data_IF_572679916810
#
_entry.id   IF_572679916810
#
_cell.length_a   1.000
_cell.length_b   1.000
_cell.length_c   1.000
_cell.angle_alpha   90.00
_cell.angle_beta   90.00
_cell.angle_gamma   90.00
#
_symmetry.space_group_name_H-M   'P 1'
#
loop_
_entity.id
_entity.type
_entity.pdbx_description
1 polymer ?
#
# COMPACT_ATOMS: atom_id res chain seq x y z
N UNK A 1 3.35 -8.58 25.06
CA UNK A 1 3.59 -9.08 24.10
C UNK A 1 3.02 -8.61 22.64
N UNK A 2 4.07 -8.77 21.50
CA UNK A 2 4.20 -7.21 20.55
C UNK A 2 3.27 -7.82 19.19
N UNK A 3 2.19 -6.57 19.58
CA UNK A 3 0.89 -6.60 18.60
C UNK A 3 1.20 -6.51 17.36
N UNK A 4 0.50 -6.91 16.06
CA UNK A 4 0.21 -6.59 14.78
C UNK A 4 0.69 -5.23 14.56
N UNK A 5 0.35 -4.13 15.30
CA UNK A 5 0.65 -2.78 15.34
C UNK A 5 1.91 -2.74 15.24
N UNK A 6 2.50 -3.24 16.46
CA UNK A 6 4.04 -2.96 16.81
C UNK A 6 5.26 -3.12 15.79
N UNK A 7 4.80 -4.33 15.07
CA UNK A 7 5.32 -5.15 14.09
C UNK A 7 5.60 -4.29 12.91
N UNK A 8 4.34 -3.73 12.55
CA UNK A 8 4.18 -2.78 11.06
C UNK A 8 5.16 -1.38 11.88
N UNK A 9 4.91 -1.11 12.93
CA UNK A 9 5.33 0.39 13.43
C UNK A 9 6.69 0.48 13.70
N UNK A 10 7.47 -0.87 14.22
CA UNK A 10 8.93 -1.24 13.93
C UNK A 10 9.19 -0.91 12.52
N UNK A 11 8.74 -1.64 11.48
CA UNK A 11 9.01 -1.91 10.30
C UNK A 11 9.05 -0.49 9.41
N UNK A 12 8.14 0.14 9.62
CA UNK A 12 8.35 1.53 8.98
C UNK A 12 9.29 2.55 9.70
N UNK A 13 9.77 1.97 10.83
CA UNK A 13 10.62 3.48 11.67
C UNK A 13 11.88 2.53 10.87
N UNK A 14 12.33 1.38 10.56
CA UNK A 14 12.87 0.36 10.12
C UNK A 14 13.49 0.73 8.84
N UNK A 15 12.51 1.44 7.67
CA UNK A 15 12.33 1.41 6.53
C UNK A 15 13.24 2.49 5.59
N UNK A 16 14.08 2.16 5.38
CA UNK A 16 15.08 2.53 4.50
C UNK A 16 15.43 2.05 3.09
N UNK A 17 15.81 3.24 2.15
CA UNK A 17 16.56 2.47 0.98
C UNK A 17 17.99 3.06 0.54
N UNK A 18 18.75 2.14 0.89
CA UNK A 18 20.20 2.40 0.87
C UNK A 18 21.26 2.05 -0.09
N UNK A 19 20.26 1.48 -1.26
CA UNK A 19 20.80 1.74 -2.92
C UNK A 19 20.99 2.65 -3.47
N UNK A 20 21.51 2.84 -5.12
CA UNK A 20 21.70 3.25 -5.79
C UNK A 20 20.37 3.54 -6.57
N UNK A 21 19.81 4.64 -6.90
CA UNK A 21 18.81 4.88 -8.02
C UNK A 21 19.11 5.29 -8.90
N UNK A 22 18.70 4.75 -10.51
CA UNK A 22 18.86 5.45 -11.68
C UNK A 22 18.76 7.17 -11.71
N UNK A 23 19.67 7.49 -12.69
CA UNK A 23 19.29 9.03 -12.61
C UNK A 23 18.56 9.67 -12.83
N UNK A 24 18.08 10.77 -12.08
CA UNK A 24 16.22 11.47 -12.36
C UNK A 24 15.36 10.82 -11.42
N UNK A 25 15.28 9.97 -10.86
CA UNK A 25 14.52 8.98 -9.60
C UNK A 25 14.77 9.25 -8.24
N UNK A 26 13.82 9.93 -7.61
CA UNK A 26 14.03 9.61 -6.09
C UNK A 26 13.33 8.73 -5.35
N UNK A 27 13.83 8.52 -4.14
CA UNK A 27 12.96 7.81 -2.98
C UNK A 27 11.79 8.75 -2.02
N UNK A 28 10.48 8.43 -2.00
CA UNK A 28 9.93 9.00 -1.15
C UNK A 28 9.48 7.59 0.01
N UNK A 29 10.18 8.42 1.07
CA UNK A 29 10.27 7.81 2.24
C UNK A 29 9.15 8.93 3.62
N UNK A 30 8.09 8.63 3.30
CA UNK A 30 7.34 9.37 4.48
C UNK A 30 7.64 9.40 6.11
N UNK A 31 7.95 8.18 6.31
CA UNK A 31 8.85 7.78 7.92
C UNK A 31 9.54 8.43 8.53
N UNK A 32 10.97 8.95 7.46
CA UNK A 32 11.75 9.89 8.04
C UNK A 32 11.66 11.48 8.10
N UNK A 33 11.17 11.75 7.31
CA UNK A 33 11.42 13.24 6.98
C UNK A 33 10.00 13.80 8.07
N UNK A 34 9.08 13.63 8.39
CA UNK A 34 7.57 14.25 9.05
C UNK A 34 7.40 13.42 10.64
N UNK A 35 7.74 14.43 11.70
CA UNK A 35 7.04 13.42 12.95
C UNK A 35 6.19 13.51 12.75
N UNK A 36 5.14 14.29 12.57
CA UNK A 36 3.79 13.75 12.59
C UNK A 36 2.82 12.75 11.62
N UNK A 37 3.54 13.06 10.22
CA UNK A 37 3.48 11.53 9.88
C UNK A 37 3.39 10.27 10.67
N UNK A 38 4.74 10.08 11.21
CA UNK A 38 5.08 9.08 12.01
C UNK A 38 4.19 8.93 13.06
N UNK A 39 3.98 10.25 13.85
CA UNK A 39 2.85 9.97 14.94
C UNK A 39 1.30 9.54 14.26
N UNK A 40 1.35 10.26 13.17
CA UNK A 40 -0.13 9.79 11.97
C UNK A 40 -0.35 8.24 12.12
N UNK A 41 0.90 7.78 11.92
CA UNK A 41 1.33 5.90 11.09
C UNK A 41 1.06 5.46 12.44
N UNK A 42 1.61 5.37 13.93
CA UNK A 42 1.78 4.96 14.64
C UNK A 42 0.17 4.97 15.28
N UNK A 43 -0.71 6.01 15.35
CA UNK A 43 -1.98 6.23 15.81
C UNK A 43 -3.00 5.26 15.35
N UNK A 44 -2.67 5.29 13.77
CA UNK A 44 -3.33 4.12 12.73
C UNK A 44 -3.40 3.03 12.76
N UNK A 45 -2.03 2.44 13.02
CA UNK A 45 -1.94 1.36 13.45
C UNK A 45 -2.40 0.50 14.85
N UNK A 46 -1.85 1.34 15.53
CA UNK A 46 -2.60 1.31 16.93
C UNK A 46 -4.10 1.34 17.24
N UNK A 47 -4.58 1.94 16.16
CA UNK A 47 -6.38 1.62 16.51
C UNK A 47 -6.80 0.51 16.01
N UNK A 48 -6.36 0.00 14.45
CA UNK A 48 -6.88 -1.00 14.14
C UNK A 48 -6.35 -2.28 13.87
N UNK A 49 -4.58 -2.21 14.85
CA UNK A 49 -4.20 -3.50 14.46
C UNK A 49 -3.37 -3.73 15.74
N UNK A 50 -4.03 -3.38 17.45
CA UNK A 50 -3.30 -3.43 18.15
C UNK A 50 -4.31 -4.76 18.93
N UNK A 51 -4.06 -6.18 18.23
CA UNK A 51 -3.94 -7.60 18.16
C UNK A 51 -3.09 -8.56 17.63
N UNK A 52 -3.06 -9.48 18.06
CA UNK A 52 -2.29 -10.44 17.05
C UNK A 52 -3.16 -11.49 15.54
N UNK A 53 -4.24 -11.21 15.71
CA UNK A 53 -5.25 -12.10 14.73
C UNK A 53 -4.56 -12.29 13.48
N UNK A 54 -3.96 -13.11 12.46
CA UNK A 54 -4.20 -13.06 11.07
C UNK A 54 -4.48 -12.55 10.54
N UNK A 55 -4.05 -11.97 8.92
CA UNK A 55 -4.76 -10.95 8.11
C UNK A 55 -4.23 -11.59 6.99
N UNK A 56 -5.37 -11.63 5.82
CA UNK A 56 -5.24 -11.60 4.40
C UNK A 56 -4.29 -10.26 3.74
N UNK A 57 -3.10 -10.67 3.32
CA UNK A 57 -3.08 -9.24 2.44
C UNK A 57 -3.34 -8.78 1.33
N UNK A 58 -3.14 -7.42 0.86
CA UNK A 58 -3.61 -6.50 -0.37
C UNK A 58 -2.74 -5.91 -0.84
N UNK A 59 -1.99 -6.13 -1.17
CA UNK A 59 -0.82 -5.54 -2.06
C UNK A 59 -1.07 -4.42 -3.06
N UNK A 60 -0.56 -3.07 -3.44
CA UNK A 60 -0.72 -2.51 -4.08
C UNK A 60 0.76 -2.39 -4.70
N UNK A 61 0.95 -1.18 -5.56
CA UNK A 61 2.34 -1.00 -6.74
C UNK A 61 3.22 -0.43 -5.77
N UNK A 62 3.25 0.64 -5.50
CA UNK A 62 3.81 1.47 -4.22
C UNK A 62 3.28 2.81 -3.92
N UNK A 63 4.05 3.64 -3.07
CA UNK A 63 3.63 4.95 -2.79
C UNK A 63 3.40 5.74 -3.29
N UNK A 64 2.05 6.48 -3.78
CA UNK A 64 1.90 7.64 -4.43
C UNK A 64 1.84 9.03 -3.38
N UNK A 65 2.45 10.00 -4.39
CA UNK A 65 3.18 11.36 -3.73
C UNK A 65 1.76 12.21 -2.41
N UNK A 66 0.48 11.61 -3.18
CA UNK A 66 -0.82 12.39 -2.49
C UNK A 66 -1.61 11.30 -1.47
N UNK A 67 -0.97 10.03 -1.49
CA UNK A 67 -1.07 9.10 -0.63
C UNK A 67 -0.38 8.57 0.36
N UNK A 68 -0.01 7.18 0.46
CA UNK A 68 1.09 6.42 1.22
C UNK A 68 2.28 7.81 1.03
N UNK A 69 2.71 8.16 -0.08
CA UNK A 69 3.87 8.91 0.27
C UNK A 69 3.90 10.39 0.56
N UNK A 70 2.51 10.92 1.23
CA UNK A 70 2.44 11.55 2.06
C UNK A 70 1.91 11.46 3.19
N UNK A 71 1.22 10.12 3.81
CA UNK A 71 0.39 9.76 5.12
C UNK A 71 1.25 8.96 5.61
N UNK A 72 2.37 7.68 4.82
CA UNK A 72 2.65 6.85 5.24
C UNK A 72 1.82 5.49 5.54
N UNK A 73 0.57 5.99 5.16
CA UNK A 73 -0.49 5.08 4.93
C UNK A 73 -1.29 3.99 3.74
N UNK A 74 -1.09 3.26 3.25
CA UNK A 74 -1.45 2.62 2.26
C UNK A 74 -3.04 2.98 1.80
N UNK A 75 -2.93 4.05 0.52
CA UNK A 75 -4.22 3.74 -0.09
C UNK A 75 -5.40 5.00 0.72
N UNK A 76 -4.10 5.85 1.80
CA UNK A 76 -4.90 6.86 2.44
C UNK A 76 -4.58 8.18 2.26
N UNK A 77 -5.28 9.30 1.95
CA UNK A 77 -4.68 10.16 1.89
C UNK A 77 -5.18 11.27 3.08
N UNK A 78 -4.59 12.70 3.33
CA UNK A 78 -5.36 13.21 4.35
C UNK A 78 -6.70 13.68 4.88
N UNK A 79 -7.34 13.81 3.41
CA UNK A 79 -8.73 13.83 4.04
C UNK A 79 -9.10 12.71 4.31
N UNK A 80 -9.47 11.31 4.09
CA UNK A 80 -9.65 9.88 4.77
C UNK A 80 -9.36 9.86 5.77
N UNK A 81 -7.85 10.16 6.34
CA UNK A 81 -7.19 9.71 7.47
C UNK A 81 -7.73 10.76 8.22
N UNK A 82 -8.18 11.72 8.34
CA UNK A 82 -9.00 12.93 9.18
C UNK A 82 -10.42 12.39 9.08
N UNK A 83 -11.52 12.65 8.32
CA UNK A 83 -12.55 12.32 7.99
C UNK A 83 -13.39 10.78 8.74
N UNK A 84 -12.57 10.17 8.38
CA UNK A 84 -12.85 8.45 8.32
C UNK A 84 -12.39 7.92 9.73
N UNK A 85 -11.22 8.21 9.80
CA UNK A 85 -9.87 7.23 10.32
C UNK A 85 -9.93 8.56 11.88
N UNK A 86 -10.30 9.41 11.96
CA UNK A 86 -10.15 10.96 13.07
C UNK A 86 -8.97 11.10 13.29
N UNK A 87 -8.08 11.17 12.71
CA UNK A 87 -6.43 11.23 12.68
C UNK A 87 -6.07 12.41 11.65
N UNK A 88 -5.49 13.33 12.34
CA UNK A 88 -5.11 14.48 11.60
C UNK A 88 -3.61 14.76 11.53
N UNK A 89 -2.85 15.16 10.47
CA UNK A 89 -1.62 15.45 9.73
C UNK A 89 -1.81 16.98 9.86
N UNK A 90 -0.75 17.63 11.09
CA UNK A 90 -1.24 19.39 10.96
C UNK A 90 -0.22 19.63 9.36
N UNK A 91 -0.56 20.58 8.64
CA UNK A 91 -0.05 21.36 7.84
C UNK A 91 -0.20 20.76 6.79
N UNK A 92 -0.71 19.81 6.31
CA UNK A 92 -0.47 18.60 5.43
C UNK A 92 -2.16 18.63 4.65
N UNK A 93 -2.38 18.31 3.83
CA UNK A 93 -3.77 18.51 2.75
C UNK A 93 -3.56 18.05 1.47
N UNK A 94 -4.04 16.67 1.74
CA UNK A 94 -3.77 15.85 0.12
C UNK A 94 -4.99 14.95 0.19
N UNK A 95 -5.30 14.94 -1.66
CA UNK A 95 -6.44 13.98 -1.88
C UNK A 95 -6.11 12.67 -2.91
N UNK A 96 -6.33 11.89 -2.65
CA UNK A 96 -5.90 11.24 -3.71
C UNK A 96 -7.08 10.23 -4.34
N UNK A 97 -7.17 9.72 -5.34
CA UNK A 97 -8.42 9.45 -6.37
C UNK A 97 -8.64 7.75 -5.99
N UNK A 98 -7.31 6.73 -5.67
CA UNK A 98 -7.30 5.34 -5.45
C UNK A 98 -7.96 5.52 -4.00
N UNK A 99 -7.56 6.32 -3.22
CA UNK A 99 -8.10 6.31 -1.67
C UNK A 99 -9.58 6.37 -1.57
N UNK A 100 -10.39 7.64 -2.69
CA UNK A 100 -11.98 7.33 -2.49
C UNK A 100 -12.38 6.19 -2.91
N UNK A 101 -11.60 5.50 -3.77
CA UNK A 101 -12.29 4.01 -4.39
C UNK A 101 -12.30 3.05 -3.11
N UNK A 102 -11.07 3.19 -2.55
CA UNK A 102 -10.63 1.99 -1.45
C UNK A 102 -11.85 1.96 -0.25
N UNK A 103 -11.73 3.68 0.46
CA UNK A 103 -12.50 3.89 1.28
C UNK A 103 -13.79 3.68 1.43
N UNK A 104 -14.59 4.16 -0.03
CA UNK A 104 -16.08 3.53 -0.32
C UNK A 104 -15.88 2.01 -0.37
N UNK A 105 -15.05 1.04 -0.94
CA UNK A 105 -15.19 -0.08 -0.91
C UNK A 105 -15.10 -0.61 0.82
N UNK A 106 -14.44 -0.23 1.50
CA UNK A 106 -13.92 -0.25 3.35
C UNK A 106 -15.65 0.27 3.60
N UNK A 107 -16.17 0.79 3.45
CA UNK A 107 -17.49 1.43 3.77
C UNK A 107 -18.27 -0.02 3.66
N UNK A 108 -18.51 -0.34 2.22
CA UNK A 108 -19.30 -0.96 2.02
C UNK A 108 -19.19 -2.65 2.53
N UNK A 109 -17.80 -2.73 2.43
CA UNK A 109 -17.21 -4.32 4.01
C UNK A 109 -17.75 -4.35 4.99
N UNK A 110 -17.99 -2.91 5.98
CA UNK A 110 -18.90 -3.39 6.76
C UNK A 110 -17.87 -1.95 7.86
N UNK A 111 -17.52 -1.09 7.37
CA UNK A 111 -16.63 0.03 8.20
C UNK A 111 -14.78 -0.27 8.66
N UNK A 112 -13.85 0.56 8.75
CA UNK A 112 -12.86 0.15 9.01
C UNK A 112 -12.36 -0.29 10.01
N UNK A 113 -12.91 -0.74 10.98
CA UNK A 113 -12.59 -1.72 11.91
C UNK A 113 -13.12 -3.18 11.90
N UNK A 114 -13.93 -3.32 10.40
CA UNK A 114 -14.29 -4.81 10.43
C UNK A 114 -13.29 -4.82 9.59
N UNK A 115 -13.17 -4.36 8.39
CA UNK A 115 -11.91 -4.51 7.37
C UNK A 115 -10.59 -4.43 7.57
N UNK A 116 -9.99 -4.05 8.33
CA UNK A 116 -8.91 -3.61 8.78
C UNK A 116 -8.30 -4.71 10.34
N UNK A 117 -9.67 -5.19 10.50
CA UNK A 117 -9.54 -6.44 11.18
C UNK A 117 -9.30 -8.27 10.61
N UNK A 118 -9.68 -8.01 9.27
CA UNK A 118 -9.61 -8.89 8.14
C UNK A 118 -8.29 -9.13 7.12
N UNK A 119 -7.75 -7.60 6.63
CA UNK A 119 -7.03 -7.35 6.08
C UNK A 119 -6.07 -6.53 6.32
N UNK A 120 -4.90 -6.78 6.05
CA UNK A 120 -3.96 -5.79 5.88
C UNK A 120 -3.14 -5.26 4.39
N UNK A 121 -3.15 -3.70 4.35
CA UNK A 121 -2.69 -3.46 3.30
C UNK A 121 -1.49 -3.22 3.11
N UNK A 122 -0.66 -3.50 1.94
CA UNK A 122 0.82 -3.03 1.80
C UNK A 122 0.63 -2.74 0.35
N UNK A 123 2.16 -2.57 0.15
CA UNK A 123 2.40 -2.26 -1.81
C UNK A 123 3.88 -3.46 -1.96
N UNK A 124 3.88 -3.73 -3.15
CA UNK A 124 5.09 -4.40 -3.51
C UNK A 124 6.18 -3.46 -2.75
N UNK A 125 6.46 -2.23 -3.27
CA UNK A 125 7.51 -1.74 -3.05
C UNK A 125 7.03 -0.78 -1.63
N UNK A 126 7.40 -0.88 -0.46
CA UNK A 126 6.67 0.02 0.50
C UNK A 126 7.08 1.42 0.29
N UNK A 127 8.12 1.63 -0.39
CA UNK A 127 8.79 3.17 -0.69
C UNK A 127 8.37 3.90 -2.24
N UNK A 128 7.26 4.84 -2.11
CA UNK A 128 7.54 5.28 -3.39
C UNK A 128 9.01 5.65 -4.10
N UNK A 129 8.31 6.09 -5.09
CA UNK A 129 9.55 6.48 -6.33
C UNK A 129 8.61 7.83 -7.24
N UNK A 130 9.56 8.73 -7.35
CA UNK A 130 8.96 9.82 -8.38
C UNK A 130 9.99 10.28 -8.82
N UNK A 131 9.87 10.74 -10.37
CA UNK A 131 11.15 11.23 -11.60
C UNK A 131 10.49 12.51 -11.95
N UNK A 132 11.83 13.58 -12.33
CA UNK A 132 11.38 14.51 -13.11
C UNK A 132 10.30 14.00 -14.48
N UNK A 133 9.89 14.80 -15.22
CA UNK A 133 9.11 14.75 -15.86
C UNK A 133 9.48 15.67 -17.25
N UNK A 134 9.69 15.73 -18.26
CA UNK A 134 9.93 16.46 -19.22
C UNK A 134 9.98 17.73 -19.44
N UNK A 135 8.54 18.60 -18.64
CA UNK A 135 8.81 19.79 -17.94
C UNK A 135 9.00 20.31 -17.02
N UNK A 136 9.87 19.22 -16.27
CA UNK A 136 10.60 19.69 -14.45
C UNK A 136 10.11 19.13 -13.47
N UNK A 137 8.96 19.03 -14.22
CA UNK A 137 7.52 18.92 -12.88
C UNK A 137 7.85 17.19 -12.17
N UNK A 138 7.75 17.06 -10.66
CA UNK A 138 7.98 15.68 -10.36
C UNK A 138 6.87 14.97 -10.35
N UNK A 139 6.57 13.78 -10.91
CA UNK A 139 5.62 13.30 -10.95
C UNK A 139 5.63 11.73 -10.47
N UNK A 140 4.98 10.77 -10.16
CA UNK A 140 4.64 9.51 -9.35
C UNK A 140 5.34 8.24 -10.51
N UNK A 141 6.33 7.46 -10.04
CA UNK A 141 7.26 6.72 -10.90
C UNK A 141 6.81 5.26 -10.23
N UNK A 142 5.98 4.38 -10.91
CA UNK A 142 5.91 3.08 -10.21
C UNK A 142 7.56 2.27 -10.00
N UNK A 143 7.64 1.38 -9.50
CA UNK A 143 8.63 0.54 -9.32
C UNK A 143 8.95 -0.14 -10.30
N UNK A 144 7.99 -0.30 -11.45
CA UNK A 144 8.75 -1.59 -12.59
C UNK A 144 8.67 -0.53 -14.13
N UNK A 145 8.49 0.82 -13.65
CA UNK A 145 8.28 1.70 -14.80
C UNK A 145 9.51 1.80 -16.12
N UNK A 146 10.43 1.71 -15.03
CA UNK A 146 11.71 1.11 -16.06
C UNK A 146 12.68 0.00 -15.17
N UNK A 147 13.39 -0.78 -16.23
CA UNK A 147 14.01 -2.06 -16.40
C UNK A 147 14.86 -1.64 -15.28
N UNK A 148 16.05 -0.41 -14.90
CA UNK A 148 16.95 -0.30 -14.72
C UNK A 148 16.26 0.35 -12.65
N UNK A 149 15.42 0.70 -12.90
CA UNK A 149 14.87 0.90 -11.42
C UNK A 149 14.35 -0.85 -10.90
N UNK A 150 13.69 -1.29 -11.49
CA UNK A 150 13.00 -2.70 -11.27
C UNK A 150 14.34 -3.64 -10.36
N UNK A 151 15.64 -3.32 -11.77
CA UNK A 151 16.47 -4.52 -10.99
C UNK A 151 17.23 -3.71 -9.65
N UNK A 152 17.24 -2.47 -9.90
CA UNK A 152 17.88 -1.98 -8.55
C UNK A 152 17.25 -2.05 -7.45
N UNK A 153 15.72 -1.82 -6.90
CA UNK A 153 15.22 -2.21 -6.17
C UNK A 153 14.48 -3.87 -5.82
N UNK A 154 14.78 -4.44 -6.69
CA UNK A 154 14.35 -5.99 -6.23
C UNK A 154 14.79 -6.39 -5.12
N UNK A 155 15.79 -6.47 -4.82
CA UNK A 155 16.94 -7.21 -3.52
C UNK A 155 15.87 -5.99 -2.20
N UNK A 156 15.67 -4.88 -2.08
CA UNK A 156 14.97 -4.16 -1.36
C UNK A 156 13.22 -4.69 -0.90
N UNK A 157 12.83 -4.87 -2.71
CA UNK A 157 11.48 -5.55 -2.55
C UNK A 157 11.31 -6.96 -1.62
N UNK A 158 12.15 -7.43 -1.86
CA UNK A 158 11.91 -9.56 -1.38
C UNK A 158 12.30 -9.18 -0.12
N UNK A 159 13.45 -8.49 0.65
CA UNK A 159 13.34 -8.09 2.11
C UNK A 159 12.20 -7.74 2.41
N UNK A 160 12.19 -6.75 2.32
CA UNK A 160 10.70 -5.99 2.72
C UNK A 160 9.24 -7.23 2.77
N UNK A 161 9.23 -7.53 1.73
CA UNK A 161 8.14 -8.55 1.65
C UNK A 161 8.80 -9.87 2.77
N UNK A 162 9.63 -10.56 2.64
CA UNK A 162 9.77 -11.62 4.11
C UNK A 162 9.61 -10.91 4.97
N UNK A 163 10.30 -9.81 5.41
CA UNK A 163 9.64 -9.09 6.65
C UNK A 163 8.31 -8.60 7.32
N UNK A 164 7.40 -8.09 6.06
CA UNK A 164 6.19 -8.09 6.34
C UNK A 164 5.31 -9.67 6.80
N UNK A 165 5.84 -10.81 6.15
CA UNK A 165 5.23 -12.18 5.90
C UNK A 165 5.23 -12.39 7.57
N UNK A 166 6.17 -11.95 8.50
CA UNK A 166 6.18 -12.01 9.71
C UNK A 166 5.55 -11.53 11.05
N UNK A 167 4.26 -10.36 10.36
CA UNK A 167 3.65 -9.87 10.87
C UNK A 167 2.53 -10.55 11.35
N UNK A 168 2.21 -12.09 11.15
CA UNK A 168 0.77 -12.58 11.48
C UNK A 168 0.34 -13.17 10.13
N UNK A 169 0.83 -13.11 8.81
CA UNK A 169 0.26 -12.73 7.44
C UNK A 169 -0.81 -14.51 7.80
N UNK A 170 -2.29 -14.30 6.50
CA UNK A 170 -3.02 -15.28 6.44
C UNK A 170 -2.13 -15.87 4.94
N UNK A 171 -1.66 -16.93 4.50
CA UNK A 171 -0.76 -17.50 3.20
C UNK A 171 -1.39 -17.89 2.05
N UNK A 172 -2.78 -18.03 2.75
CA UNK A 172 -3.22 -18.54 1.75
C UNK A 172 -3.94 -18.42 0.66
N UNK A 173 -4.30 -16.93 0.70
CA UNK A 173 -5.08 -15.97 -0.68
C UNK A 173 -4.01 -14.34 -0.11
N UNK A 174 -3.29 -13.96 -1.29
CA UNK A 174 -3.19 -12.78 -1.29
C UNK A 174 -3.40 -11.86 -2.41
N UNK A 175 -4.01 -10.79 -2.17
CA UNK A 175 -4.87 -10.22 -3.14
C UNK A 175 -3.97 -8.84 -3.68
N UNK A 176 -3.53 -8.94 -4.99
CA UNK A 176 -2.83 -7.85 -5.64
C UNK A 176 -3.56 -6.94 -6.16
N UNK A 177 -3.39 -5.39 -6.37
CA UNK A 177 -4.13 -4.97 -6.64
C UNK A 177 -2.96 -4.28 -8.29
N UNK A 178 -3.67 -4.41 -9.57
CA UNK A 178 -3.39 -4.21 -10.65
C UNK A 178 -3.47 -5.67 -11.03
N UNK A 179 -4.00 -5.59 -12.35
CA UNK A 179 -3.75 -7.24 -13.18
C UNK A 179 -2.93 -7.52 -14.40
N UNK A 180 -2.05 -6.28 -14.54
CA UNK A 180 -1.00 -5.97 -15.47
C UNK A 180 0.37 -6.37 -14.80
N UNK A 181 1.18 -5.22 -14.96
CA UNK A 181 3.04 -5.40 -14.30
C UNK A 181 2.93 -5.86 -13.38
N UNK A 182 2.00 -5.24 -12.11
CA UNK A 182 2.14 -5.65 -10.75
C UNK A 182 1.83 -6.59 -10.21
N UNK A 183 0.67 -7.49 -10.86
CA UNK A 183 0.67 -8.78 -10.76
C UNK A 183 1.57 -9.95 -11.32
N UNK A 184 2.00 -9.83 -12.82
CA UNK A 184 3.63 -10.43 -13.22
C UNK A 184 4.64 -10.48 -12.64
N UNK A 185 5.08 -9.28 -11.66
CA UNK A 185 5.88 -8.60 -11.35
C UNK A 185 5.74 -10.18 -9.66
N UNK A 186 4.84 -9.53 -9.26
CA UNK A 186 4.67 -10.36 -7.71
C UNK A 186 4.15 -11.79 -8.04
N UNK A 187 3.64 -12.39 -8.51
CA UNK A 187 3.16 -13.57 -9.51
C UNK A 187 4.72 -14.27 -9.61
N UNK A 188 5.68 -13.54 -10.24
CA UNK A 188 7.11 -14.13 -10.37
C UNK A 188 7.49 -14.38 -9.19
N UNK A 189 7.39 -13.58 -8.18
CA UNK A 189 8.12 -13.73 -6.89
C UNK A 189 7.76 -14.66 -5.95
N UNK A 190 6.77 -14.84 -5.69
CA UNK A 190 5.46 -16.01 -5.54
C UNK A 190 5.95 -17.18 -6.11
N UNK A 191 6.40 -17.56 -7.56
CA UNK A 191 6.70 -18.44 -7.54
C UNK A 191 8.43 -19.10 -7.14
N UNK A 192 8.91 -18.19 -7.06
CA UNK A 192 10.33 -17.94 -6.62
C UNK A 192 10.50 -18.03 -4.72
N UNK A 193 9.86 -17.53 -4.18
CA UNK A 193 9.87 -17.32 -2.90
C UNK A 193 8.68 -18.42 -2.06
N UNK A 194 7.61 -18.66 -2.85
CA UNK A 194 6.06 -19.41 -2.17
C UNK A 194 5.77 -18.51 -0.87
N UNK A 195 5.47 -16.89 -0.81
CA UNK A 195 5.16 -16.55 -0.09
C UNK A 195 3.63 -16.67 0.39
N UNK A 196 2.37 -17.10 -0.83
CA UNK A 196 1.62 -16.98 -0.94
C UNK A 196 0.81 -18.52 -1.51
N UNK A 197 -0.12 -19.12 -0.90
CA UNK A 197 -0.71 -20.53 -1.75
C UNK A 197 -1.34 -19.62 -3.52
N UNK A 198 -2.08 -18.61 -3.09
CA UNK A 198 -2.44 -18.00 -4.37
C UNK A 198 -2.02 -16.47 -4.88
N UNK A 199 -2.68 -15.99 -5.79
CA UNK A 199 -2.75 -14.57 -5.83
C UNK A 199 -3.69 -14.61 -6.54
N UNK A 200 -4.57 -13.26 -5.89
CA UNK A 200 -5.85 -12.96 -6.84
C UNK A 200 -5.75 -11.50 -7.31
N UNK A 201 -6.02 -11.09 -8.14
CA UNK A 201 -5.70 -10.28 -8.79
C UNK A 201 -6.81 -9.64 -9.10
N UNK A 202 -6.95 -7.93 -8.54
CA UNK A 202 -8.15 -6.80 -8.57
C UNK A 202 -7.21 -5.66 -9.21
N UNK A 203 -8.70 -5.05 -10.03
CA UNK A 203 -8.22 -3.96 -11.18
C UNK A 203 -7.85 -2.93 -9.86
N UNK A 204 -6.42 -1.91 -10.60
CA UNK A 204 -6.00 -1.11 -9.41
C UNK A 204 -6.78 0.10 -9.32
N UNK A 205 -7.35 0.47 -8.25
CA UNK A 205 -8.34 1.16 -7.64
C UNK A 205 -8.06 3.18 -8.30
N UNK A 206 -6.78 3.58 -8.82
CA UNK A 206 -6.16 4.51 -10.44
C UNK A 206 -6.98 4.17 -11.33
N UNK A 207 -7.04 3.01 -11.81
CA UNK A 207 -7.13 2.58 -13.19
C UNK A 207 -8.85 2.69 -13.11
N UNK A 208 -9.24 2.28 -12.12
CA UNK A 208 -11.14 2.57 -12.00
C UNK A 208 -11.51 3.69 -12.21
N UNK A 209 -10.94 4.42 -11.02
CA UNK A 209 -11.15 5.89 -11.23
C UNK A 209 -10.90 6.90 -12.48
N UNK A 210 -9.86 6.40 -13.20
CA UNK A 210 -9.63 7.43 -14.02
C UNK A 210 -10.23 6.84 -15.08
N UNK A 211 -10.63 5.92 -15.50
CA UNK A 211 -10.97 4.84 -16.93
C UNK A 211 -12.34 3.97 -16.48
N UNK A 212 -12.91 4.35 -15.54
CA UNK A 212 -14.03 3.23 -15.53
C UNK A 212 -15.15 3.65 -14.40
N UNK A 213 -14.95 5.20 -13.97
CA UNK A 213 -15.56 5.76 -12.70
C UNK A 213 -17.07 5.84 -12.76
N UNK A 214 -17.69 5.66 -13.92
CA UNK A 214 -19.25 5.63 -14.29
C UNK A 214 -19.57 3.90 -13.55
N UNK A 215 -18.48 3.23 -13.20
CA UNK A 215 -18.73 1.75 -13.33
C UNK A 215 -17.76 1.65 -11.75
N UNK A 216 -17.94 2.29 -10.81
CA UNK A 216 -17.29 2.07 -9.90
C UNK A 216 -18.00 1.10 -8.77
N UNK A 217 -19.63 0.79 -8.75
CA UNK A 217 -20.12 0.32 -8.03
C UNK A 217 -19.74 -1.08 -8.29
N UNK A 218 -19.92 -1.45 -9.63
CA UNK A 218 -19.61 -2.76 -10.16
C UNK A 218 -18.08 -3.43 -9.53
N UNK A 219 -17.07 -2.59 -10.22
CA UNK A 219 -15.76 -3.13 -9.47
C UNK A 219 -15.75 -3.00 -7.31
N UNK A 220 -16.80 -2.56 -7.12
CA UNK A 220 -16.67 -2.50 -6.16
C UNK A 220 -17.59 -3.53 -5.38
N UNK A 221 -18.36 -4.24 -6.03
CA UNK A 221 -19.10 -5.94 -5.90
C UNK A 221 -18.04 -6.45 -6.20
N UNK A 222 -17.54 -6.42 -7.42
CA UNK A 222 -16.25 -7.41 -7.63
C UNK A 222 -14.85 -8.13 -6.63
N UNK A 223 -14.44 -6.45 -5.80
CA UNK A 223 -13.70 -6.78 -4.94
C UNK A 223 -14.47 -7.16 -3.32
N UNK A 224 -15.70 -6.77 -3.32
CA UNK A 224 -16.22 -7.60 -1.88
C UNK A 224 -16.84 -8.82 -2.33
N UNK A 225 -16.49 -9.42 -3.45
CA UNK A 225 -17.59 -10.50 -3.44
C UNK A 225 -16.06 -11.96 -3.40
N UNK A 226 -14.59 -11.50 -3.73
CA UNK A 226 -13.55 -11.87 -3.83
C UNK A 226 -12.95 -11.77 -2.17
N UNK A 227 -13.34 -10.49 -1.08
CA UNK A 227 -12.73 -10.72 0.07
C UNK A 227 -13.65 -11.38 1.16
N UNK A 228 -14.53 -11.69 0.55
CA UNK A 228 -15.90 -11.89 1.71
C UNK A 228 -15.82 -13.54 1.78
N UNK A 229 -14.83 -14.19 0.39
CA UNK A 229 -14.90 -15.66 0.41
C UNK A 229 -12.98 -16.16 0.28
N UNK A 230 -12.57 -15.26 1.08
CA UNK A 230 -11.40 -15.25 1.45
C UNK A 230 -11.55 -16.27 3.13
#
# INVERSE_FOLDING_TARGET
MTTFADRIISFCNDLDFTGSLPEGISVMNPFRNDPEVSSAVSRFYRKYYCDNKPRHMIIGINPGRFGAGATGIPFTDTIRLEEICGIKIKGLRTRETSSVFIYKMIDQYGGPERFYRDFFITAVSPLGFTARSKTGKEVNYNYYDSKELTEAVSVFIVESLKKQMEFGIENDVCFCLGTGKNYSFLSKLNDEFRFFGRIEPLEHPRFIMQYRAKKQQYYIDLYLQKLINC
#
